data_IF_294747810241
#
_entry.id   IF_294747810241
#
_cell.length_a   1.000
_cell.length_b   1.000
_cell.length_c   1.000
_cell.angle_alpha   90.00
_cell.angle_beta   90.00
_cell.angle_gamma   90.00
#
_symmetry.space_group_name_H-M   'P 1'
#
loop_
_entity.id
_entity.type
_entity.pdbx_description
1 polymer ?
#
# COMPACT_ATOMS: atom_id res chain seq x y z
N UNK A 1 13.84 -6.67 30.69
CA UNK A 1 13.11 -6.03 31.38
C UNK A 1 12.72 -4.92 30.47
N UNK A 2 11.26 -4.79 30.52
CA UNK A 2 10.88 -3.61 29.41
C UNK A 2 10.93 -2.44 29.51
N UNK A 3 11.00 -1.63 29.35
CA UNK A 3 11.01 -0.32 29.14
C UNK A 3 10.91 0.78 27.91
N UNK A 4 9.41 0.96 27.27
CA UNK A 4 9.55 1.91 26.55
C UNK A 4 8.26 1.73 25.24
N UNK A 5 6.85 1.09 26.12
CA UNK A 5 5.79 1.75 25.04
C UNK A 5 4.68 2.19 25.88
N UNK A 6 5.14 3.32 26.12
CA UNK A 6 4.72 4.66 26.93
C UNK A 6 3.22 5.10 26.63
N UNK A 7 2.76 4.94 25.22
CA UNK A 7 1.56 5.84 25.16
C UNK A 7 1.01 4.79 24.13
N UNK A 8 1.47 4.71 23.02
CA UNK A 8 0.60 4.38 21.72
C UNK A 8 0.60 2.89 22.08
N UNK A 9 1.50 2.15 22.56
CA UNK A 9 1.32 0.76 22.68
C UNK A 9 0.15 0.28 24.01
N UNK A 10 -0.05 1.19 24.57
CA UNK A 10 -1.33 1.43 25.46
C UNK A 10 -2.76 1.63 24.82
N UNK A 11 -2.68 2.62 24.34
CA UNK A 11 -3.74 3.02 23.54
C UNK A 11 -4.36 1.85 22.35
N UNK A 12 -3.10 0.90 21.71
CA UNK A 12 -3.49 -0.25 20.76
C UNK A 12 -3.62 -1.06 21.77
N UNK A 13 -3.33 -1.33 22.76
CA UNK A 13 -3.63 -2.98 23.29
C UNK A 13 -5.36 -2.44 24.01
N UNK A 14 -5.43 -0.76 24.37
CA UNK A 14 -6.96 -0.78 25.05
C UNK A 14 -8.01 -0.68 23.35
N UNK A 15 -7.53 -1.12 22.41
CA UNK A 15 -8.29 -1.32 21.09
C UNK A 15 -7.66 -2.68 20.39
N UNK A 16 -7.85 -3.93 21.51
CA UNK A 16 -7.81 -4.97 20.98
C UNK A 16 -7.16 -5.36 19.90
N UNK A 17 -5.91 -4.54 19.34
CA UNK A 17 -4.85 -4.73 19.00
C UNK A 17 -4.54 -6.14 19.34
N UNK A 18 -4.07 -7.20 18.24
CA UNK A 18 -3.79 -8.43 17.65
C UNK A 18 -2.35 -8.50 17.70
N UNK A 19 -1.52 -8.49 18.95
CA UNK A 19 -0.05 -8.71 18.30
C UNK A 19 0.64 -10.17 17.98
N UNK A 20 1.24 -10.23 16.73
CA UNK A 20 1.98 -11.32 15.83
C UNK A 20 3.56 -10.95 16.23
N UNK A 21 4.11 -12.33 15.73
CA UNK A 21 5.50 -11.99 15.34
C UNK A 21 5.46 -12.92 14.17
N UNK A 22 6.12 -12.01 13.19
CA UNK A 22 6.73 -12.67 11.63
C UNK A 22 8.19 -12.71 11.36
N UNK A 23 8.48 -13.88 10.83
CA UNK A 23 9.75 -14.19 11.22
C UNK A 23 10.18 -14.45 9.27
N UNK A 24 11.39 -13.83 9.13
CA UNK A 24 11.94 -13.64 7.88
C UNK A 24 12.32 -15.34 7.14
N UNK A 25 11.48 -15.67 6.08
CA UNK A 25 12.02 -16.87 5.14
C UNK A 25 12.66 -17.15 4.29
N UNK A 26 12.73 -15.54 3.94
CA UNK A 26 13.55 -15.74 2.14
C UNK A 26 13.36 -13.86 1.88
N UNK A 27 14.82 -13.51 1.53
CA UNK A 27 15.19 -12.20 1.28
C UNK A 27 15.27 -12.04 -0.14
N UNK A 28 14.55 -11.23 -1.19
CA UNK A 28 15.01 -11.10 -2.73
C UNK A 28 15.25 -9.45 -3.07
N UNK A 29 16.47 -9.07 -3.41
CA UNK A 29 16.62 -7.95 -3.92
C UNK A 29 15.57 -7.67 -5.53
N UNK A 30 14.55 -7.44 -5.30
CA UNK A 30 13.80 -7.45 -6.55
C UNK A 30 14.31 -5.95 -7.71
N UNK A 31 14.98 -5.05 -7.24
CA UNK A 31 15.80 -3.50 -7.74
C UNK A 31 16.36 -3.44 -6.50
N UNK A 32 17.51 -1.77 -7.40
CA UNK A 32 18.82 -1.97 -5.89
C UNK A 32 17.28 -1.00 -5.00
N UNK A 33 16.15 -0.65 -4.99
CA UNK A 33 15.73 0.29 -4.35
C UNK A 33 14.05 -0.42 -3.78
N UNK A 34 14.14 -1.75 -3.92
CA UNK A 34 12.87 -2.59 -3.77
C UNK A 34 13.37 -3.67 -3.93
N UNK A 35 12.94 -4.21 -2.55
CA UNK A 35 13.20 -5.38 -1.95
C UNK A 35 12.24 -6.12 -1.25
N UNK A 36 11.97 -7.72 -1.87
CA UNK A 36 10.56 -8.44 -1.25
C UNK A 36 11.41 -9.43 0.07
N UNK A 37 10.29 -9.57 0.96
CA UNK A 37 10.96 -9.95 1.81
C UNK A 37 9.34 -11.69 2.40
N UNK A 38 9.86 -12.52 2.04
CA UNK A 38 9.11 -13.83 2.50
C UNK A 38 8.90 -14.04 4.35
N UNK A 39 7.43 -14.26 4.71
CA UNK A 39 7.82 -14.53 5.85
C UNK A 39 6.78 -15.51 6.35
N UNK A 40 6.98 -15.86 7.56
CA UNK A 40 5.81 -16.39 8.23
C UNK A 40 5.02 -15.66 9.69
N UNK A 41 3.81 -16.08 9.48
CA UNK A 41 2.99 -14.90 9.86
C UNK A 41 2.60 -15.07 11.33
N UNK A 42 3.09 -15.81 11.98
CA UNK A 42 2.44 -16.62 13.32
C UNK A 42 1.40 -17.03 13.50
N UNK A 43 0.73 -16.84 12.95
CA UNK A 43 -0.90 -17.54 12.67
C UNK A 43 -1.77 -16.60 12.34
N UNK A 44 -1.28 -15.15 12.20
CA UNK A 44 -2.33 -14.02 11.62
C UNK A 44 -2.87 -13.89 10.80
N UNK A 45 -3.01 -14.70 9.74
CA UNK A 45 -3.88 -14.88 8.58
C UNK A 45 -5.10 -16.00 9.24
N UNK A 46 -4.83 -16.98 10.05
CA UNK A 46 -5.83 -17.51 10.76
C UNK A 46 -6.80 -16.55 11.76
N UNK A 47 -6.04 -15.89 12.35
CA UNK A 47 -6.92 -15.07 12.78
C UNK A 47 -7.50 -13.96 12.55
N UNK A 48 -7.44 -13.66 11.39
CA UNK A 48 -7.73 -12.45 10.99
C UNK A 48 -8.61 -12.22 9.68
N UNK A 49 -8.25 -13.62 8.71
CA UNK A 49 -8.90 -13.68 7.22
C UNK A 49 -7.73 -12.63 6.61
N UNK A 50 -7.78 -12.67 5.05
CA UNK A 50 -7.65 -11.98 4.01
C UNK A 50 -8.54 -11.13 3.41
N UNK A 51 -8.16 -9.62 2.89
CA UNK A 51 -8.91 -9.30 1.61
C UNK A 51 -7.45 -8.03 1.20
N UNK A 52 -8.17 -7.70 -0.14
CA UNK A 52 -7.30 -6.69 -1.15
C UNK A 52 -6.82 -5.79 -0.10
N UNK A 53 -5.50 -5.58 -0.93
CA UNK A 53 -4.47 -4.31 -0.23
C UNK A 53 -4.35 -4.02 1.37
N UNK A 54 -4.54 -5.30 1.44
CA UNK A 54 -4.56 -5.64 3.89
C UNK A 54 -2.94 -5.09 3.86
N UNK A 55 -3.39 -4.54 4.85
CA UNK A 55 -1.65 -4.01 5.58
C UNK A 55 -1.58 -4.40 6.94
N UNK A 56 -0.30 -4.23 7.62
CA UNK A 56 -0.29 -4.33 9.27
C UNK A 56 0.43 -3.52 9.13
N UNK A 57 0.53 -3.02 10.87
CA UNK A 57 1.64 -2.05 11.44
C UNK A 57 3.19 -2.73 11.71
N UNK A 58 3.84 -2.99 11.18
CA UNK A 58 5.40 -3.37 11.89
C UNK A 58 6.20 -2.36 12.38
N UNK A 59 7.06 -2.82 13.45
CA UNK A 59 7.49 -2.40 14.86
C UNK A 59 8.78 -2.53 14.67
N UNK A 60 9.36 -1.67 13.93
CA UNK A 60 11.11 -1.28 13.77
C UNK A 60 11.99 -0.56 15.50
N UNK A 61 13.32 -0.93 15.22
CA UNK A 61 13.85 -0.48 16.28
C UNK A 61 14.57 0.77 15.62
N UNK A 62 14.55 2.18 16.15
CA UNK A 62 15.02 3.08 15.94
C UNK A 62 16.03 4.08 17.23
N UNK A 63 16.82 3.69 17.05
CA UNK A 63 17.97 3.67 18.36
C UNK A 63 17.34 3.53 19.70
N UNK A 64 16.90 2.62 19.75
CA UNK A 64 15.85 1.99 21.01
C UNK A 64 14.67 2.17 20.91
N UNK A 65 13.99 3.42 20.61
CA UNK A 65 12.61 3.62 20.33
C UNK A 65 11.76 2.96 19.50
N UNK A 66 10.47 2.60 19.91
CA UNK A 66 9.84 1.53 18.44
C UNK A 66 9.64 2.64 17.86
N UNK A 67 9.45 2.72 16.56
CA UNK A 67 9.08 3.10 15.69
C UNK A 67 7.82 1.95 14.48
N UNK A 68 6.67 2.54 14.28
CA UNK A 68 5.62 1.75 13.53
C UNK A 68 5.95 2.55 12.29
N UNK A 69 5.51 1.03 11.03
CA UNK A 69 5.13 1.94 9.74
C UNK A 69 3.96 0.72 9.39
N UNK A 70 3.23 1.07 8.25
CA UNK A 70 2.50 0.28 7.76
C UNK A 70 2.61 -0.16 6.64
N UNK A 71 2.73 -1.85 6.32
CA UNK A 71 3.44 -2.11 4.80
C UNK A 71 2.10 -3.10 4.49
N UNK A 72 1.49 -3.33 3.26
CA UNK A 72 1.09 -4.26 2.47
C UNK A 72 1.29 -5.37 2.43
N UNK A 73 0.26 -6.83 2.47
CA UNK A 73 0.64 -8.10 2.71
C UNK A 73 0.54 -8.47 1.01
N UNK A 74 1.51 -9.42 0.63
CA UNK A 74 1.59 -9.93 -1.05
C UNK A 74 1.73 -11.48 -0.92
N UNK A 75 0.29 -11.70 -1.67
CA UNK A 75 0.20 -12.91 -1.92
C UNK A 75 0.05 -13.78 -0.43
N UNK A 76 -1.26 -13.39 0.58
CA UNK A 76 -1.06 -14.09 2.00
C UNK A 76 -2.01 -15.41 1.29
N UNK A 77 -0.95 -16.74 2.12
CA UNK A 77 -1.74 -17.91 1.88
C UNK A 77 -1.74 -18.17 3.49
N UNK A 78 -3.58 -18.28 3.54
CA UNK A 78 -3.64 -18.57 4.94
C UNK A 78 -3.52 -19.94 5.45
N UNK A 79 -3.59 -21.23 4.85
CA UNK A 79 -3.14 -22.28 4.83
C UNK A 79 -1.85 -22.13 5.12
N UNK A 80 -0.81 -21.54 4.60
CA UNK A 80 0.78 -22.07 4.83
C UNK A 80 1.14 -21.34 5.96
N UNK A 81 -0.28 -20.21 6.19
CA UNK A 81 0.80 -18.95 7.41
C UNK A 81 1.92 -18.32 6.47
N UNK A 82 1.40 -17.55 5.51
CA UNK A 82 2.85 -17.46 4.79
C UNK A 82 2.52 -16.03 3.66
N UNK A 83 3.03 -14.91 3.79
CA UNK A 83 3.04 -14.17 2.70
C UNK A 83 4.22 -13.26 2.33
N UNK A 84 4.08 -12.58 2.02
CA UNK A 84 5.15 -11.45 1.39
C UNK A 84 5.30 -10.09 1.62
N UNK A 85 6.46 -9.07 1.72
CA UNK A 85 6.02 -8.22 2.09
C UNK A 85 7.44 -7.35 1.11
N UNK A 86 6.71 -6.18 0.62
CA UNK A 86 7.90 -5.12 -0.10
C UNK A 86 7.87 -3.98 0.16
N UNK A 87 9.30 -3.32 0.27
CA UNK A 87 9.84 -2.22 0.59
C UNK A 87 10.60 -1.64 -0.52
N UNK A 88 9.63 -0.09 -0.59
CA UNK A 88 10.45 0.58 -1.25
C UNK A 88 11.68 1.37 -0.73
N UNK A 89 12.51 1.18 -1.03
CA UNK A 89 13.87 1.80 -0.24
C UNK A 89 14.03 3.25 -0.23
N UNK A 90 14.39 3.62 0.90
CA UNK A 90 14.85 4.70 0.90
C UNK A 90 15.69 5.27 2.26
N UNK A 91 15.66 6.55 2.64
CA UNK A 91 16.47 6.49 3.91
C UNK A 91 15.52 6.20 5.28
N UNK A 92 16.37 5.86 6.52
CA UNK A 92 15.31 5.57 7.57
C UNK A 92 15.28 3.90 8.10
N UNK A 93 14.92 4.05 9.11
CA UNK A 93 15.31 2.39 10.47
C UNK A 93 14.02 1.75 9.53
N UNK A 94 13.04 1.62 8.57
CA UNK A 94 12.59 0.64 7.89
C UNK A 94 13.30 -0.05 6.99
N UNK A 95 14.03 0.81 5.87
CA UNK A 95 14.62 0.67 5.04
C UNK A 95 15.83 -0.05 5.96
N UNK A 96 16.31 0.33 6.24
CA UNK A 96 17.42 0.17 7.24
C UNK A 96 17.33 -1.31 7.39
N UNK A 97 16.25 -1.71 8.04
CA UNK A 97 16.04 -3.12 9.05
C UNK A 97 15.67 -4.01 7.76
N UNK A 98 15.02 -3.92 6.19
CA UNK A 98 14.87 -4.68 5.28
C UNK A 98 15.88 -4.80 4.48
N UNK A 99 16.91 -4.16 4.37
CA UNK A 99 18.42 -3.96 3.95
C UNK A 99 18.73 -5.00 4.19
N UNK A 100 19.36 -5.70 5.72
CA UNK A 100 19.90 -6.18 7.01
C UNK A 100 19.09 -7.67 7.34
N UNK A 101 17.88 -7.63 6.77
CA UNK A 101 16.55 -8.28 7.38
C UNK A 101 17.75 -10.43 6.18
N UNK A 102 17.04 -10.92 7.28
CA UNK A 102 18.05 -12.66 6.18
C UNK A 102 17.13 -13.41 7.28
N UNK A 103 17.45 -14.43 6.63
CA UNK A 103 15.99 -15.56 6.94
C UNK A 103 16.46 -16.14 8.76
N UNK A 104 15.48 -16.28 9.29
CA UNK A 104 15.31 -16.00 10.68
C UNK A 104 15.26 -15.03 11.70
N UNK A 105 15.65 -13.80 10.98
CA UNK A 105 14.86 -12.69 11.45
C UNK A 105 13.68 -12.17 11.99
N UNK A 106 13.12 -11.74 12.81
CA UNK A 106 11.95 -11.94 13.62
C UNK A 106 11.52 -10.19 13.76
N UNK A 107 10.17 -9.88 13.24
CA UNK A 107 9.95 -8.77 13.75
C UNK A 107 7.88 -8.62 14.46
N UNK A 108 7.92 -7.67 15.45
CA UNK A 108 6.79 -7.12 15.55
C UNK A 108 5.87 -7.27 14.81
N UNK A 109 4.41 -7.35 14.77
CA UNK A 109 3.30 -6.82 13.90
C UNK A 109 1.88 -6.73 14.65
N UNK A 110 1.23 -5.62 14.10
CA UNK A 110 -0.15 -5.56 14.66
C UNK A 110 -0.97 -5.12 13.57
N UNK A 111 -2.12 -5.91 13.84
CA UNK A 111 -3.25 -6.14 12.87
C UNK A 111 -4.19 -4.84 13.08
N UNK A 112 -4.21 -3.84 12.76
CA UNK A 112 -5.31 -3.05 13.13
C UNK A 112 -5.88 -2.19 12.08
N UNK A 113 -7.14 -1.40 11.60
CA UNK A 113 -7.34 -0.72 11.20
C UNK A 113 -7.73 -0.86 8.98
N UNK A 114 -7.33 -2.16 9.21
CA UNK A 114 -7.11 -3.14 7.62
C UNK A 114 -8.99 -3.25 6.95
N UNK A 115 -8.93 -2.89 6.09
CA UNK A 115 -10.46 -3.27 5.64
C UNK A 115 -10.41 -2.73 3.96
N UNK A 116 -11.14 -3.58 3.39
CA UNK A 116 -11.59 -3.66 1.89
C UNK A 116 -12.10 -4.38 1.58
N UNK A 117 -13.56 -3.56 0.92
CA UNK A 117 -14.34 -4.82 0.21
C UNK A 117 -14.66 -3.82 -1.23
N UNK A 118 -14.74 -4.94 -2.19
CA UNK A 118 -15.40 -4.40 -3.82
C UNK A 118 -16.48 -3.46 -3.94
N UNK A 119 -16.26 -2.13 -3.98
CA UNK A 119 -17.67 -1.51 -4.31
C UNK A 119 -18.06 -1.87 -5.12
N UNK A 120 -19.43 -1.75 -4.63
CA UNK A 120 -20.89 -1.99 -5.47
C UNK A 120 -21.50 -0.76 -5.77
N UNK A 121 -22.05 -0.57 -7.00
CA UNK A 121 -22.22 -1.50 -7.93
C UNK A 121 -20.79 -1.64 -8.22
N UNK A 122 -20.15 -2.79 -9.28
CA UNK A 122 -18.49 -3.47 -9.66
C UNK A 122 -18.24 -2.26 -10.83
N UNK A 123 -17.06 -1.31 -10.39
CA UNK A 123 -16.79 -0.61 -11.11
C UNK A 123 -16.82 -0.88 -12.77
N UNK A 124 -17.03 0.48 -13.47
CA UNK A 124 -17.08 -0.10 -14.92
C UNK A 124 -15.91 0.23 -15.26
N UNK A 125 -14.71 0.96 -14.58
CA UNK A 125 -13.28 1.06 -14.19
C UNK A 125 -12.76 1.66 -13.20
N UNK A 126 -11.53 1.43 -13.34
CA UNK A 126 -10.76 1.97 -11.72
C UNK A 126 -9.82 3.41 -12.21
N UNK A 127 -9.63 4.36 -11.54
CA UNK A 127 -8.38 5.31 -11.61
C UNK A 127 -7.84 5.19 -10.72
N UNK A 128 -6.54 4.84 -10.80
CA UNK A 128 -5.81 4.33 -9.77
C UNK A 128 -4.54 5.37 -9.80
N UNK A 129 -4.56 6.03 -8.47
CA UNK A 129 -2.91 6.80 -8.49
C UNK A 129 -2.13 6.41 -7.60
N UNK A 130 -0.93 5.75 -7.56
CA UNK A 130 0.21 4.80 -7.00
C UNK A 130 1.30 5.50 -7.37
N UNK A 131 2.04 4.64 -6.14
CA UNK A 131 3.95 4.61 -6.52
C UNK A 131 4.53 3.47 -5.94
N UNK A 132 5.78 3.17 -5.52
CA UNK A 132 6.36 2.37 -5.30
C UNK A 132 6.09 1.63 -3.97
N UNK A 133 5.28 2.72 -3.00
CA UNK A 133 5.61 2.11 -1.61
C UNK A 133 3.97 1.39 -1.93
N UNK A 134 2.63 1.93 -2.84
CA UNK A 134 1.51 1.04 -2.50
C UNK A 134 1.49 0.53 -3.98
N UNK A 135 2.62 -0.03 -4.80
CA UNK A 135 2.62 -0.88 -5.51
C UNK A 135 1.76 -2.34 -5.32
N UNK A 136 2.26 -2.87 -3.89
CA UNK A 136 1.95 -3.95 -3.27
C UNK A 136 0.29 -4.06 -3.11
N UNK A 137 -0.37 -2.77 -3.02
CA UNK A 137 -1.75 -3.07 -2.69
C UNK A 137 -2.37 -2.59 -3.95
N UNK A 138 -1.60 -1.75 -4.87
CA UNK A 138 -2.32 -1.81 -6.65
C UNK A 138 -2.77 -3.37 -7.06
N UNK A 139 -1.45 -3.80 -7.05
CA UNK A 139 -1.54 -5.28 -7.24
C UNK A 139 -2.80 -6.13 -6.80
N UNK A 140 -2.68 -6.41 -5.56
CA UNK A 140 -3.47 -6.96 -4.88
C UNK A 140 -5.39 -6.20 -5.38
N UNK A 141 -5.45 -4.90 -5.80
CA UNK A 141 -6.44 -4.45 -6.00
C UNK A 141 -6.98 -4.71 -7.35
N UNK A 142 -6.07 -4.37 -8.25
CA UNK A 142 -5.99 -5.45 -9.72
C UNK A 142 -6.98 -6.81 -9.84
N UNK A 143 -5.84 -7.76 -8.90
CA UNK A 143 -6.38 -8.74 -8.72
C UNK A 143 -7.20 -9.48 -8.06
N UNK A 144 -7.95 -8.29 -7.20
CA UNK A 144 -8.97 -8.95 -6.85
C UNK A 144 -10.63 -8.05 -7.40
N UNK A 145 -10.15 -7.41 -8.65
CA UNK A 145 -11.05 -6.76 -9.57
C UNK A 145 -11.02 -7.42 -10.71
N UNK A 146 -10.35 -8.37 -11.29
CA UNK A 146 -9.95 -9.56 -12.10
C UNK A 146 -10.34 -8.08 -13.57
N UNK A 147 -11.28 -8.67 -14.74
CA UNK A 147 -11.46 -7.70 -15.43
C UNK A 147 -11.89 -6.56 -16.00
N UNK A 148 -12.42 -5.83 -14.77
CA UNK A 148 -12.39 -4.31 -14.32
C UNK A 148 -11.09 -3.94 -15.17
N UNK A 149 -11.04 -2.77 -16.01
CA UNK A 149 -10.59 -1.92 -16.66
C UNK A 149 -9.82 -0.93 -15.48
N UNK A 150 -8.55 -0.43 -15.67
CA UNK A 150 -8.19 0.74 -15.23
C UNK A 150 -6.99 1.79 -15.81
N UNK A 151 -7.01 2.67 -15.12
CA UNK A 151 -6.00 3.66 -15.89
C UNK A 151 -5.29 4.03 -14.15
N UNK A 152 -3.68 3.69 -14.29
CA UNK A 152 -3.27 4.29 -13.63
C UNK A 152 -2.31 5.55 -13.84
N UNK A 153 -2.10 6.13 -12.93
CA UNK A 153 -1.23 7.36 -12.77
C UNK A 153 0.13 6.62 -11.83
N UNK A 154 0.92 6.03 -12.38
CA UNK A 154 2.23 5.49 -11.57
C UNK A 154 3.10 6.82 -11.24
N UNK A 155 3.67 6.96 -10.19
CA UNK A 155 4.33 7.95 -9.81
C UNK A 155 5.99 7.04 -9.70
N UNK A 156 6.96 7.72 -10.36
CA UNK A 156 8.32 7.01 -10.60
C UNK A 156 8.49 6.14 -11.55
N UNK A 157 9.20 6.10 -12.71
CA UNK A 157 9.64 5.63 -13.44
C UNK A 157 9.16 3.69 -13.39
N UNK A 158 8.94 3.47 -14.16
CA UNK A 158 8.78 2.48 -15.15
C UNK A 158 9.74 1.57 -15.18
N UNK A 159 10.56 1.94 -15.18
CA UNK A 159 11.72 1.31 -15.33
C UNK A 159 12.84 1.31 -13.60
N UNK A 160 12.65 -0.26 -13.85
CA UNK A 160 13.12 -1.27 -12.40
C UNK A 160 12.22 -2.31 -12.56
N UNK A 161 12.13 -2.86 -13.67
CA UNK A 161 11.60 -4.65 -13.38
C UNK A 161 10.82 -4.73 -12.56
N UNK A 162 9.86 -3.37 -11.87
CA UNK A 162 8.95 -3.52 -10.53
C UNK A 162 7.71 -5.00 -10.88
N UNK A 163 7.58 -5.26 -10.03
CA UNK A 163 6.49 -6.59 -10.08
C UNK A 163 5.27 -6.27 -10.31
N UNK A 164 4.63 -5.53 -11.09
CA UNK A 164 3.26 -5.17 -11.44
C UNK A 164 2.77 -6.48 -12.36
N UNK A 165 1.19 -6.62 -11.84
CA UNK A 165 0.40 -7.18 -11.99
C UNK A 165 -0.62 -6.92 -13.14
N UNK A 166 -0.38 -5.53 -13.97
CA UNK A 166 -1.59 -5.45 -15.03
C UNK A 166 -1.42 -5.94 -15.83
N UNK A 167 -2.42 -5.66 -16.24
CA UNK A 167 -2.64 -6.74 -17.43
C UNK A 167 -3.18 -5.52 -18.78
N UNK A 168 -1.80 -5.41 -19.95
CA UNK A 168 -1.75 -4.52 -20.62
C UNK A 168 -3.13 -4.43 -21.76
N UNK A 169 -4.40 -5.69 -22.04
CA UNK A 169 -5.40 -5.27 -22.71
C UNK A 169 -6.51 -4.80 -21.58
N UNK A 170 -5.99 -4.10 -20.57
CA UNK A 170 -7.64 -3.78 -19.79
C UNK A 170 -6.82 -2.35 -18.79
N UNK A 171 -5.58 -2.72 -18.68
CA UNK A 171 -4.79 -1.74 -17.81
C UNK A 171 -4.05 -0.27 -18.07
N UNK A 172 -4.78 0.53 -18.45
CA UNK A 172 -3.32 1.41 -19.13
C UNK A 172 -2.30 2.28 -17.79
N UNK A 173 -1.46 1.87 -17.98
CA UNK A 173 -0.08 2.53 -16.85
C UNK A 173 0.31 3.75 -17.71
N UNK A 174 0.29 5.03 -16.80
CA UNK A 174 0.50 6.15 -16.84
C UNK A 174 1.75 6.35 -15.91
N UNK A 175 3.06 5.92 -16.61
CA UNK A 175 4.06 6.94 -15.82
C UNK A 175 4.43 8.29 -15.46
N UNK A 176 4.45 8.68 -14.43
CA UNK A 176 5.10 10.26 -13.90
C UNK A 176 5.97 10.71 -13.35
N UNK A 177 7.28 11.07 -13.84
CA UNK A 177 8.18 11.25 -13.06
C UNK A 177 8.00 12.00 -12.05
N UNK A 178 8.64 12.20 -10.88
CA UNK A 178 8.60 12.39 -9.57
C UNK A 178 8.69 14.10 -9.42
N UNK A 179 8.30 14.68 -9.34
CA UNK A 179 9.04 16.29 -9.84
C UNK A 179 8.08 17.18 -8.88
N UNK A 180 8.54 18.10 -8.27
CA UNK A 180 7.75 19.17 -6.93
C UNK A 180 7.57 19.01 -5.85
N UNK A 181 7.79 17.54 -5.67
CA UNK A 181 7.26 17.03 -4.70
C UNK A 181 5.64 16.69 -4.54
N UNK A 182 5.94 15.91 -5.83
CA UNK A 182 4.57 15.47 -6.37
C UNK A 182 3.10 16.30 -6.98
N UNK A 183 3.33 17.91 -6.77
CA UNK A 183 2.94 18.21 -7.57
C UNK A 183 2.77 18.04 -9.18
N UNK A 184 4.07 17.58 -9.72
CA UNK A 184 3.48 17.28 -11.52
C UNK A 184 2.59 15.92 -11.26
N UNK A 185 2.22 15.14 -10.71
CA UNK A 185 1.30 13.90 -10.77
C UNK A 185 0.44 14.27 -10.53
N UNK A 186 -0.33 15.59 -9.21
CA UNK A 186 -1.12 16.19 -9.16
C UNK A 186 -1.78 16.87 -10.26
N UNK A 187 -0.94 17.57 -10.60
CA UNK A 187 -0.72 17.88 -12.18
C UNK A 187 -1.74 17.31 -13.08
N UNK A 188 -0.89 16.64 -13.64
CA UNK A 188 -1.13 15.40 -14.59
C UNK A 188 -2.70 14.91 -14.41
N UNK A 189 -2.49 14.43 -12.98
CA UNK A 189 -3.92 13.85 -12.56
C UNK A 189 -5.42 14.80 -12.81
N UNK A 190 -4.59 15.64 -12.46
CA UNK A 190 -6.10 16.89 -12.49
C UNK A 190 -6.59 17.15 -14.00
N UNK A 191 -5.62 17.51 -14.80
CA UNK A 191 -5.56 17.69 -15.97
C UNK A 191 -6.92 16.11 -17.02
N UNK A 192 -6.46 15.38 -16.57
CA UNK A 192 -7.08 13.71 -17.29
C UNK A 192 -7.94 13.26 -16.49
N UNK A 193 -8.20 13.71 -15.37
CA UNK A 193 -9.27 12.46 -15.09
C UNK A 193 -10.79 13.14 -15.16
N UNK A 194 -10.85 14.15 -15.35
CA UNK A 194 -12.55 14.88 -15.70
C UNK A 194 -13.15 14.02 -16.98
N UNK A 195 -11.98 13.85 -18.06
CA UNK A 195 -12.87 13.23 -19.34
C UNK A 195 -13.04 11.87 -18.76
N UNK A 196 -11.78 11.46 -18.49
CA UNK A 196 -12.32 10.08 -17.93
C UNK A 196 -13.12 9.14 -17.63
N UNK A 197 -13.69 10.22 -16.56
CA UNK A 197 -14.52 9.96 -15.54
C UNK A 197 -15.87 10.31 -15.99
N UNK A 198 -16.16 11.34 -16.99
CA UNK A 198 -17.08 11.19 -17.66
C UNK A 198 -17.41 9.99 -18.74
N UNK A 199 -16.36 9.51 -18.80
CA UNK A 199 -16.37 8.64 -20.14
C UNK A 199 -16.50 7.40 -19.23
N UNK A 200 -16.66 6.98 -17.83
CA UNK A 200 -17.08 5.96 -16.94
C UNK A 200 -18.48 5.90 -15.89
N UNK A 201 -19.51 5.45 -16.65
CA UNK A 201 -20.46 5.40 -15.84
C UNK A 201 -20.15 4.98 -13.87
N UNK A 202 -19.67 3.74 -13.85
CA UNK A 202 -19.47 3.79 -12.52
C UNK A 202 -17.70 3.82 -12.46
N UNK A 203 -17.51 4.84 -12.05
CA UNK A 203 -16.16 5.16 -12.18
C UNK A 203 -15.42 4.69 -10.71
N UNK A 204 -14.42 4.45 -9.99
CA UNK A 204 -13.80 3.90 -9.03
C UNK A 204 -12.41 4.34 -9.11
N UNK A 205 -12.04 5.50 -7.94
CA UNK A 205 -10.92 6.49 -7.58
C UNK A 205 -9.95 5.17 -6.12
N UNK A 206 -8.94 5.21 -6.66
CA UNK A 206 -8.30 5.07 -5.71
C UNK A 206 -6.66 5.46 -5.66
N UNK A 207 -6.25 6.33 -4.30
CA UNK A 207 -5.18 6.81 -3.97
C UNK A 207 -4.85 6.67 -3.06
N UNK A 208 -3.60 5.95 -3.54
CA UNK A 208 -2.42 5.80 -2.75
C UNK A 208 -1.18 6.31 -3.03
N UNK A 209 -0.23 7.26 -2.65
CA UNK A 209 0.99 7.91 -2.83
C UNK A 209 1.28 8.43 -1.08
N UNK A 210 1.94 9.78 -0.59
CA UNK A 210 2.81 10.40 -0.09
C UNK A 210 0.49 11.11 0.27
N UNK A 211 0.90 11.33 2.11
CA UNK A 211 -0.04 12.36 2.14
C UNK A 211 -0.49 13.66 1.46
N UNK A 212 0.84 14.20 0.93
CA UNK A 212 -0.21 15.73 1.10
C UNK A 212 -0.53 15.26 -0.69
N UNK A 213 0.13 14.54 -1.43
CA UNK A 213 -0.59 14.28 -3.03
C UNK A 213 -2.08 13.37 -2.60
N UNK A 214 -1.90 12.64 -1.98
CA UNK A 214 -3.39 11.78 -1.47
C UNK A 214 -4.47 12.63 -1.30
N UNK A 215 -3.91 13.37 -0.55
CA UNK A 215 -5.09 14.51 0.13
C UNK A 215 -5.68 15.25 -0.84
N UNK A 216 -4.83 16.26 -1.76
CA UNK A 216 -4.98 17.46 -2.71
C UNK A 216 -5.85 16.69 -3.78
N UNK A 217 -5.28 15.09 -4.13
CA UNK A 217 -6.33 14.36 -5.46
C UNK A 217 -7.37 13.34 -4.37
N UNK A 218 -7.86 13.69 -3.31
CA UNK A 218 -8.67 13.09 -3.25
C UNK A 218 -10.22 14.17 -2.24
N UNK A 219 -9.38 15.66 -2.35
CA UNK A 219 -10.40 16.48 -2.23
C UNK A 219 -10.70 17.33 -3.47
N UNK A 220 -9.87 17.26 -4.82
CA UNK A 220 -10.60 17.65 -6.14
C UNK A 220 -11.49 16.26 -6.80
N UNK A 221 -10.92 15.20 -6.65
CA UNK A 221 -12.14 14.06 -6.61
C UNK A 221 -13.55 14.51 -6.09
N UNK A 222 -13.62 14.71 -4.94
CA UNK A 222 -14.90 14.31 -4.43
C UNK A 222 -15.63 15.69 -3.98
N UNK A 223 -14.87 17.09 -4.40
CA UNK A 223 -15.35 18.09 -4.32
C UNK A 223 -15.31 19.53 -5.66
N UNK A 224 -14.57 19.01 -6.36
CA UNK A 224 -14.40 19.81 -7.66
C UNK A 224 -15.34 18.79 -8.91
N UNK A 225 -14.80 17.26 -8.65
CA UNK A 225 -15.28 16.43 -10.10
C UNK A 225 -16.51 15.65 -9.02
N UNK A 226 -16.97 15.76 -7.69
CA UNK A 226 -18.41 15.19 -7.31
C UNK A 226 -18.45 13.51 -6.83
N UNK A 227 -17.02 12.65 -7.28
CA UNK A 227 -17.16 11.57 -7.25
C UNK A 227 -17.76 11.04 -5.79
N UNK A 228 -18.45 9.86 -5.72
CA UNK A 228 -19.51 10.41 -4.24
C UNK A 228 -18.17 9.37 -3.13
N UNK A 229 -18.26 9.20 -2.14
CA UNK A 229 -17.27 9.44 -1.20
C UNK A 229 -17.00 7.58 -1.26
N UNK A 230 -18.42 6.97 -1.11
CA UNK A 230 -17.87 5.20 -1.52
C UNK A 230 -17.51 5.02 -2.61
N UNK A 231 -17.09 5.71 -3.75
CA UNK A 231 -16.85 5.77 -4.67
C UNK A 231 -14.83 6.09 -4.75
N UNK A 232 -14.37 6.57 -3.71
CA UNK A 232 -13.17 6.88 -3.72
C UNK A 232 -12.45 6.43 -2.04
N UNK A 233 -11.54 5.65 -2.53
CA UNK A 233 -10.84 4.92 -1.16
C UNK A 233 -9.47 5.77 -1.50
N UNK A 234 -8.94 6.42 -0.45
CA UNK A 234 -7.91 7.42 -0.28
C UNK A 234 -6.67 7.56 0.92
N UNK A 235 -5.60 6.46 0.68
CA UNK A 235 -4.94 6.23 2.29
C UNK A 235 -3.44 6.63 2.18
N UNK A 236 -3.15 7.60 2.72
CA UNK A 236 -1.73 8.33 2.64
C UNK A 236 -0.74 7.44 3.19
N UNK A 237 0.26 6.95 2.28
CA UNK A 237 0.91 5.50 2.57
C UNK A 237 2.11 5.75 3.57
N UNK A 238 2.85 7.77 3.03
CA UNK A 238 3.91 8.20 3.78
C UNK A 238 3.51 9.32 3.81
N UNK A 239 4.73 9.99 4.39
CA UNK A 239 4.35 11.51 4.54
C UNK A 239 6.17 12.18 3.83
N UNK A 240 6.28 12.66 2.76
CA UNK A 240 7.61 13.70 2.81
C UNK A 240 7.93 14.28 3.96
N UNK A 241 9.46 13.98 4.17
CA UNK A 241 9.68 15.17 5.20
C UNK A 241 10.10 16.46 5.03
#
# INVERSE_FOLDING_TARGET
MGQGRGWEGAVLKLMRAKDFEFTVTDAEDVTPHYRRLRLSDGGMLAATGVHPTMWVRLWFDNAGRPHQRGYTLVDPDPAAGTFAMEFALHEGCASDWARAAKPGDTIEATVQGTGFEVPRPVPSRVFAVADPASLPALNSLLDALGTVPATVWFEGGTDDDLPFRTDPERHEVRAVPRRDAGAGLVARVKEELPELLAAAPEPYVWIACDTATTRALASYARKELGVPKQRVNALGYWRAT
#
